data_IF_227627910723
#
_entry.id   IF_227627910723
#
_cell.length_a   1.000
_cell.length_b   1.000
_cell.length_c   1.000
_cell.angle_alpha   90.00
_cell.angle_beta   90.00
_cell.angle_gamma   90.00
#
_symmetry.space_group_name_H-M   'P 1'
#
loop_
_entity.id
_entity.type
_entity.pdbx_description
1 polymer ?
#
# COMPACT_ATOMS: atom_id res chain seq x y z
N UNK A 1 -45.88 -47.36 -24.55
CA UNK A 1 -46.31 -45.75 -24.64
C UNK A 1 -45.18 -45.22 -23.74
N UNK A 2 -44.46 -45.83 -22.52
CA UNK A 2 -43.04 -45.45 -21.77
C UNK A 2 -42.02 -45.36 -22.37
N UNK A 3 -41.90 -46.48 -23.70
CA UNK A 3 -40.28 -46.34 -23.87
C UNK A 3 -39.89 -45.83 -25.24
N UNK A 4 -40.68 -45.10 -25.65
CA UNK A 4 -40.88 -44.39 -27.42
C UNK A 4 -40.34 -42.87 -26.82
N UNK A 5 -40.82 -42.67 -25.68
CA UNK A 5 -41.00 -41.02 -25.31
C UNK A 5 -39.64 -40.85 -24.90
N UNK A 6 -39.10 -41.63 -23.99
CA UNK A 6 -37.56 -41.81 -23.57
C UNK A 6 -36.59 -41.53 -24.48
N UNK A 7 -36.56 -42.18 -25.54
CA UNK A 7 -35.65 -42.58 -26.21
C UNK A 7 -35.69 -41.35 -27.79
N UNK A 8 -36.59 -40.69 -27.87
CA UNK A 8 -36.22 -39.30 -28.39
C UNK A 8 -36.12 -38.12 -27.73
N UNK A 9 -36.36 -38.05 -26.31
CA UNK A 9 -35.46 -37.07 -25.39
C UNK A 9 -34.54 -37.00 -25.22
N UNK A 10 -33.26 -38.30 -25.34
CA UNK A 10 -32.08 -38.80 -25.19
C UNK A 10 -31.35 -38.20 -26.75
N UNK A 11 -32.13 -38.45 -27.70
CA UNK A 11 -31.41 -38.26 -28.90
C UNK A 11 -31.99 -36.40 -29.41
N UNK A 12 -32.70 -36.02 -28.63
CA UNK A 12 -32.36 -34.30 -28.53
C UNK A 12 -32.01 -33.96 -28.28
N UNK A 13 -31.03 -34.48 -26.78
CA UNK A 13 -29.81 -34.09 -25.73
C UNK A 13 -28.63 -34.15 -26.21
N UNK A 14 -28.35 -35.10 -26.84
CA UNK A 14 -26.87 -35.71 -27.36
C UNK A 14 -26.72 -34.46 -28.65
N UNK A 15 -27.92 -34.45 -29.75
CA UNK A 15 -28.12 -33.21 -30.64
C UNK A 15 -27.46 -31.91 -30.17
N UNK A 16 -28.62 -31.56 -28.87
CA UNK A 16 -27.66 -30.51 -28.47
C UNK A 16 -26.23 -30.39 -28.19
N UNK A 17 -26.14 -31.48 -27.39
CA UNK A 17 -24.59 -31.17 -26.90
C UNK A 17 -23.62 -31.51 -27.94
N UNK A 18 -23.92 -31.85 -28.98
CA UNK A 18 -23.13 -31.97 -30.27
C UNK A 18 -23.09 -30.24 -31.11
N UNK A 19 -24.43 -29.76 -31.29
CA UNK A 19 -24.61 -28.58 -31.79
C UNK A 19 -23.81 -27.49 -30.84
N UNK A 20 -23.81 -27.49 -29.32
CA UNK A 20 -23.27 -26.96 -28.18
C UNK A 20 -21.88 -27.24 -28.74
N UNK A 21 -21.17 -28.27 -28.39
CA UNK A 21 -19.39 -28.38 -29.06
C UNK A 21 -19.41 -28.14 -30.31
N UNK A 22 -20.28 -28.50 -31.35
CA UNK A 22 -19.90 -27.75 -32.91
C UNK A 22 -19.62 -26.02 -33.09
N UNK A 23 -21.00 -25.66 -31.90
CA UNK A 23 -20.10 -24.14 -31.92
C UNK A 23 -19.63 -24.07 -30.71
N UNK A 24 -18.86 -24.24 -30.26
CA UNK A 24 -17.77 -23.94 -29.25
C UNK A 24 -16.66 -24.29 -30.35
N UNK A 25 -16.41 -25.69 -31.05
CA UNK A 25 -15.58 -25.57 -31.88
C UNK A 25 -15.50 -24.54 -33.10
N UNK A 26 -16.24 -23.72 -33.05
CA UNK A 26 -16.36 -22.87 -34.38
C UNK A 26 -16.02 -21.67 -33.80
N UNK A 27 -16.20 -21.18 -32.15
CA UNK A 27 -16.24 -20.13 -32.06
C UNK A 27 -14.40 -19.45 -31.14
N UNK A 28 -13.49 -20.00 -31.67
CA UNK A 28 -11.80 -19.93 -31.43
C UNK A 28 -11.13 -20.32 -32.65
N UNK A 29 -11.51 -19.61 -33.49
CA UNK A 29 -11.04 -19.05 -34.65
C UNK A 29 -10.15 -17.50 -33.75
N UNK A 30 -9.67 -17.43 -33.09
CA UNK A 30 -9.04 -16.24 -33.04
C UNK A 30 -8.41 -15.80 -34.18
N UNK A 31 -9.22 -14.69 -35.15
CA UNK A 31 -8.42 -15.12 -36.78
C UNK A 31 -7.11 -13.89 -36.33
N UNK A 32 -5.60 -14.72 -36.29
CA UNK A 32 -4.42 -13.82 -36.04
C UNK A 32 -4.04 -12.80 -36.40
N UNK A 33 -4.00 -11.59 -35.89
CA UNK A 33 -3.82 -10.11 -36.18
C UNK A 33 -2.54 -10.21 -37.02
N UNK A 34 -2.37 -9.43 -38.29
CA UNK A 34 -1.38 -9.59 -39.33
C UNK A 34 -0.78 -8.35 -38.88
N UNK A 35 0.32 -8.09 -38.35
CA UNK A 35 1.41 -6.24 -38.38
C UNK A 35 2.70 -6.36 -38.92
N UNK A 36 3.14 -5.39 -39.78
CA UNK A 36 4.54 -5.13 -40.41
C UNK A 36 5.15 -5.18 -39.04
N UNK A 37 6.40 -5.81 -39.48
CA UNK A 37 7.88 -5.83 -38.79
C UNK A 37 8.89 -5.67 -39.87
N UNK A 38 9.82 -5.06 -38.76
CA UNK A 38 11.57 -4.39 -39.66
C UNK A 38 12.16 -5.37 -39.76
N UNK A 39 12.13 -6.21 -38.73
CA UNK A 39 13.27 -8.02 -38.34
C UNK A 39 12.37 -9.32 -38.49
N UNK A 40 11.49 -9.45 -39.19
CA UNK A 40 10.69 -10.57 -39.24
C UNK A 40 10.83 -11.13 -40.78
N UNK A 41 11.70 -12.97 -40.31
CA UNK A 41 11.76 -13.39 -41.50
C UNK A 41 10.69 -14.03 -42.57
N UNK A 42 9.39 -13.58 -42.73
CA UNK A 42 9.39 -14.03 -43.87
C UNK A 42 8.11 -12.24 -44.28
N UNK A 43 8.72 -12.07 -45.33
CA UNK A 43 7.50 -10.56 -46.14
C UNK A 43 7.43 -9.17 -45.30
N UNK A 44 7.98 -8.89 -44.26
CA UNK A 44 8.36 -8.20 -43.43
C UNK A 44 6.43 -7.94 -42.60
N UNK A 45 6.34 -9.44 -42.59
CA UNK A 45 5.03 -9.20 -41.70
C UNK A 45 5.44 -10.43 -40.59
N UNK A 46 4.68 -10.82 -39.28
CA UNK A 46 4.50 -11.10 -38.80
C UNK A 46 2.29 -11.54 -38.19
N UNK A 47 2.46 -12.30 -37.13
CA UNK A 47 1.06 -12.85 -36.80
C UNK A 47 0.93 -12.44 -35.32
N UNK A 48 0.33 -12.23 -34.75
CA UNK A 48 -0.13 -11.98 -33.20
C UNK A 48 -0.99 -12.28 -32.72
N UNK A 49 -1.73 -12.71 -31.03
CA UNK A 49 -2.73 -12.43 -30.13
C UNK A 49 -3.07 -11.58 -30.12
N UNK A 50 -2.35 -10.21 -29.51
CA UNK A 50 -2.23 -9.52 -28.83
C UNK A 50 -2.15 -7.59 -29.84
N UNK A 51 -1.23 -7.22 -29.86
CA UNK A 51 -1.31 -5.93 -30.97
C UNK A 51 -0.45 -5.44 -31.54
N UNK A 52 -0.29 -4.72 -32.90
CA UNK A 52 1.09 -4.49 -33.48
C UNK A 52 1.34 -2.84 -33.03
N UNK A 53 2.76 -2.90 -32.88
CA UNK A 53 3.37 -2.28 -32.22
C UNK A 53 4.63 -1.09 -33.24
N UNK A 54 4.38 0.23 -32.90
CA UNK A 54 5.46 1.20 -33.87
C UNK A 54 5.83 2.13 -33.00
N UNK A 55 7.19 2.39 -32.88
CA UNK A 55 8.16 3.45 -32.29
C UNK A 55 8.10 4.40 -33.48
N UNK A 56 7.49 5.75 -33.50
CA UNK A 56 7.50 6.71 -34.55
C UNK A 56 8.50 8.36 -33.37
N UNK A 57 9.97 8.43 -34.41
CA UNK A 57 10.64 9.90 -33.45
C UNK A 57 10.32 10.46 -34.40
N UNK A 58 10.43 12.23 -33.75
CA UNK A 58 10.55 13.17 -34.29
C UNK A 58 11.21 13.81 -34.40
N UNK A 59 11.94 14.22 -35.43
CA UNK A 59 13.00 14.80 -35.91
C UNK A 59 12.78 16.44 -36.49
N UNK A 60 12.93 17.41 -35.82
CA UNK A 60 12.39 18.51 -36.29
C UNK A 60 10.93 18.61 -36.56
N UNK A 61 10.45 19.14 -37.91
CA UNK A 61 8.92 18.95 -38.85
C UNK A 61 9.03 17.42 -39.08
N UNK A 62 9.89 16.32 -39.21
CA UNK A 62 9.71 15.23 -39.61
C UNK A 62 9.58 14.18 -39.16
N UNK A 63 8.94 13.20 -38.47
CA UNK A 63 8.58 12.04 -38.06
C UNK A 63 9.26 10.78 -38.75
N UNK A 64 9.30 10.11 -38.40
CA UNK A 64 9.88 8.83 -38.88
C UNK A 64 9.73 7.50 -38.12
N UNK A 65 9.17 6.60 -38.19
CA UNK A 65 9.05 5.31 -37.75
C UNK A 65 10.37 4.52 -37.49
N UNK A 66 11.02 4.30 -36.32
CA UNK A 66 12.17 3.59 -36.00
C UNK A 66 12.02 2.15 -35.51
N UNK A 67 11.07 1.73 -35.45
CA UNK A 67 10.77 0.28 -35.22
C UNK A 67 9.42 -0.47 -35.34
N UNK A 68 8.79 -1.73 -35.65
CA UNK A 68 7.86 -2.14 -35.66
C UNK A 68 7.74 -3.61 -35.75
N UNK A 69 6.85 -4.22 -34.66
CA UNK A 69 6.92 -5.37 -34.60
C UNK A 69 5.24 -6.05 -34.29
N UNK A 70 4.81 -7.14 -33.92
CA UNK A 70 4.41 -7.81 -33.02
C UNK A 70 4.34 -8.14 -31.50
N UNK A 71 3.39 -7.80 -31.30
CA UNK A 71 3.40 -7.48 -29.49
C UNK A 71 2.39 -9.00 -28.92
N UNK A 72 2.77 -10.17 -28.51
CA UNK A 72 1.52 -11.06 -27.91
C UNK A 72 0.79 -10.18 -26.94
N UNK A 73 -0.29 -10.72 -26.76
CA UNK A 73 -1.34 -10.90 -25.65
C UNK A 73 -0.51 -10.88 -23.81
N UNK A 74 0.09 -12.18 -24.13
CA UNK A 74 1.58 -12.70 -22.86
C UNK A 74 2.22 -11.90 -22.52
N UNK A 75 2.72 -10.48 -23.40
CA UNK A 75 3.39 -9.94 -23.59
C UNK A 75 2.99 -8.11 -22.65
N UNK A 76 1.63 -8.25 -23.08
CA UNK A 76 0.67 -6.75 -22.79
C UNK A 76 0.63 -6.61 -20.99
N UNK A 77 1.59 -6.33 -20.06
CA UNK A 77 1.55 -6.10 -18.97
C UNK A 77 1.86 -4.51 -18.63
N UNK A 78 0.47 -3.78 -17.72
CA UNK A 78 -0.71 -4.87 -17.64
C UNK A 78 -1.45 -4.71 -18.92
N UNK A 79 -2.42 -5.64 -18.88
CA UNK A 79 -3.06 -5.93 -20.22
C UNK A 79 -4.25 -4.65 -20.36
N UNK A 80 -5.01 -4.34 -19.52
CA UNK A 80 -5.63 -2.68 -19.72
C UNK A 80 -5.17 -1.76 -19.81
N UNK A 81 -3.74 -1.75 -19.81
CA UNK A 81 -2.63 -0.24 -20.18
C UNK A 81 -1.53 -1.14 -20.10
N UNK A 82 -0.89 -1.46 -21.33
CA UNK A 82 0.66 -1.96 -21.71
C UNK A 82 1.77 -0.82 -21.86
N UNK A 83 2.37 -1.16 -20.47
CA UNK A 83 3.42 -0.20 -20.72
C UNK A 83 4.07 0.39 -21.95
N UNK A 84 3.84 -1.01 -22.80
CA UNK A 84 4.98 -0.92 -24.26
C UNK A 84 3.75 -0.06 -24.93
N UNK A 85 2.75 0.21 -24.71
CA UNK A 85 1.89 1.34 -25.65
C UNK A 85 1.65 2.43 -24.87
N UNK A 86 1.89 3.44 -23.92
CA UNK A 86 2.22 4.39 -22.79
C UNK A 86 2.52 5.14 -23.47
N UNK A 87 2.48 6.07 -23.78
CA UNK A 87 3.21 7.50 -24.55
C UNK A 87 3.94 8.01 -23.14
N UNK A 88 5.39 8.14 -23.70
CA UNK A 88 6.30 8.80 -22.80
C UNK A 88 6.30 10.47 -22.82
N UNK A 89 5.80 10.34 -21.22
CA UNK A 89 5.75 12.06 -20.60
C UNK A 89 6.80 13.15 -20.72
N UNK A 90 8.35 12.20 -20.43
CA UNK A 90 9.34 13.23 -20.75
C UNK A 90 9.55 13.25 -22.18
N UNK A 91 9.82 14.62 -22.50
CA UNK A 91 9.86 15.09 -23.56
C UNK A 91 11.59 15.10 -24.38
N UNK A 92 12.53 14.30 -23.37
CA UNK A 92 13.72 14.18 -24.21
C UNK A 92 14.02 13.45 -24.93
N UNK A 93 13.22 12.26 -25.22
CA UNK A 93 14.15 11.47 -26.35
C UNK A 93 13.27 10.89 -27.91
N UNK A 94 12.30 12.33 -28.07
CA UNK A 94 11.32 12.39 -29.11
C UNK A 94 10.87 10.56 -29.86
N UNK A 95 10.82 9.69 -28.74
CA UNK A 95 10.26 8.81 -29.48
C UNK A 95 8.75 8.45 -28.95
N UNK A 96 7.82 8.24 -29.99
CA UNK A 96 6.08 7.87 -29.73
C UNK A 96 5.88 6.35 -30.10
N UNK A 97 5.50 5.80 -28.57
CA UNK A 97 5.45 4.06 -29.14
C UNK A 97 3.39 4.38 -29.28
N UNK A 98 3.47 3.47 -30.28
CA UNK A 98 1.57 3.31 -30.67
C UNK A 98 1.55 1.98 -30.98
N UNK A 99 0.18 1.32 -30.61
CA UNK A 99 -0.09 -0.13 -29.89
C UNK A 99 -1.46 0.49 -31.43
N UNK A 100 -1.85 -0.72 -32.19
CA UNK A 100 -3.05 -0.69 -32.60
C UNK A 100 -3.40 -2.39 -33.15
N UNK A 101 -4.91 -2.34 -33.02
CA UNK A 101 -5.69 -3.87 -33.28
C UNK A 101 -6.43 -3.72 -34.81
N UNK A 102 -5.74 -3.47 -35.77
CA UNK A 102 -5.60 -3.88 -36.97
C UNK A 102 -5.10 -4.05 -38.15
N UNK A 103 -5.68 -5.15 -38.68
CA UNK A 103 -4.06 -5.57 -39.70
C UNK A 103 -3.42 -4.43 -40.38
N UNK A 104 -2.10 -4.46 -40.26
CA UNK A 104 -1.15 -3.76 -40.77
C UNK A 104 -1.23 -2.51 -40.55
N UNK A 105 -2.18 -2.08 -39.40
CA UNK A 105 -2.33 -0.82 -38.68
C UNK A 105 -1.07 0.16 -38.31
N UNK A 106 0.06 -0.88 -38.47
CA UNK A 106 1.23 0.04 -37.61
C UNK A 106 2.70 0.26 -39.11
N UNK A 107 1.97 0.02 -40.20
CA UNK A 107 2.80 -0.09 -41.38
C UNK A 107 2.91 1.59 -41.94
N UNK A 108 1.60 1.86 -41.66
CA UNK A 108 1.51 3.53 -42.28
C UNK A 108 0.75 4.31 -41.28
N UNK A 109 1.58 4.39 -40.02
CA UNK A 109 0.57 5.44 -38.70
C UNK A 109 0.33 6.74 -39.16
N UNK A 110 -1.52 7.07 -38.78
CA UNK A 110 -1.36 8.24 -38.90
C UNK A 110 -1.05 9.40 -37.93
N UNK A 111 -0.28 10.03 -38.59
CA UNK A 111 0.60 11.48 -37.63
C UNK A 111 -0.50 12.51 -37.19
N UNK A 112 -1.75 12.49 -37.38
CA UNK A 112 -2.51 13.80 -36.72
C UNK A 112 -3.26 13.16 -35.47
N UNK A 113 -3.04 12.04 -35.00
CA UNK A 113 -3.68 11.29 -33.66
C UNK A 113 -2.58 11.70 -32.55
N UNK A 114 -1.68 12.57 -32.81
CA UNK A 114 -1.04 13.53 -31.34
C UNK A 114 -2.40 14.38 -30.87
N UNK A 115 -2.82 13.94 -29.37
CA UNK A 115 -3.18 15.15 -28.93
C UNK A 115 -2.69 16.19 -29.01
N UNK A 116 -3.20 17.22 -29.80
CA UNK A 116 -3.25 19.01 -29.79
C UNK A 116 -3.34 19.07 -28.22
N UNK A 117 -2.57 20.49 -27.12
CA UNK A 117 -2.74 20.64 -26.84
C UNK A 117 -3.91 21.39 -26.65
N UNK A 118 -5.71 20.73 -26.39
CA UNK A 118 -6.57 21.40 -25.62
C UNK A 118 -6.30 21.94 -24.72
N UNK A 119 -5.86 23.26 -24.58
CA UNK A 119 -5.88 24.54 -23.76
C UNK A 119 -7.88 24.82 -23.63
N UNK A 120 -7.83 24.17 -22.25
CA UNK A 120 -9.19 24.36 -21.44
C UNK A 120 -9.54 25.78 -21.96
N UNK A 121 -10.67 26.43 -22.73
CA UNK A 121 -11.43 27.57 -22.10
C UNK A 121 -11.57 28.11 -20.79
N UNK A 122 -10.78 28.82 -20.36
CA UNK A 122 -11.21 29.11 -18.48
C UNK A 122 -12.01 30.56 -18.76
N UNK A 123 -12.71 30.17 -18.36
CA UNK A 123 -13.89 31.55 -17.90
C UNK A 123 -12.77 31.61 -16.50
N UNK A 124 -12.57 33.06 -16.71
CA UNK A 124 -11.46 33.84 -16.04
C UNK A 124 -11.60 33.33 -14.62
N UNK A 125 -10.81 33.81 -13.61
CA UNK A 125 -10.77 33.63 -12.10
C UNK A 125 -11.51 34.05 -11.68
N UNK A 126 -12.24 35.51 -12.27
CA UNK A 126 -13.11 36.48 -11.55
C UNK A 126 -14.71 35.71 -11.96
N UNK A 127 -15.00 35.54 -13.01
CA UNK A 127 -16.02 34.63 -13.59
C UNK A 127 -16.37 33.43 -12.46
N UNK A 128 -15.22 32.83 -12.60
CA UNK A 128 -15.18 31.77 -11.44
C UNK A 128 -15.96 31.71 -10.10
N UNK A 129 -15.35 32.74 -9.62
CA UNK A 129 -15.30 33.17 -8.85
C UNK A 129 -16.35 33.57 -8.45
N UNK A 130 -17.36 34.70 -9.09
CA UNK A 130 -18.35 35.02 -8.99
C UNK A 130 -19.82 34.30 -9.02
N UNK A 131 -19.64 32.95 -9.50
CA UNK A 131 -20.28 32.02 -9.82
C UNK A 131 -20.73 31.21 -8.69
N UNK A 132 -19.33 30.82 -8.00
CA UNK A 132 -19.25 30.18 -6.82
C UNK A 132 -19.76 31.33 -5.75
N UNK A 133 -19.57 32.43 -5.50
CA UNK A 133 -19.64 33.20 -3.98
C UNK A 133 -21.12 33.61 -4.37
N UNK A 134 -21.93 33.69 -5.18
CA UNK A 134 -23.05 34.22 -5.30
C UNK A 134 -23.97 33.44 -4.71
N UNK A 135 -23.80 32.09 -5.06
CA UNK A 135 -24.92 31.02 -4.57
C UNK A 135 -24.81 30.68 -3.14
N UNK A 136 -23.38 30.45 -3.03
CA UNK A 136 -23.28 30.77 -1.33
C UNK A 136 -23.50 31.74 -0.20
N UNK A 137 -23.27 32.88 -0.54
CA UNK A 137 -23.94 34.47 0.02
C UNK A 137 -25.22 34.10 -0.13
N UNK A 138 -25.90 33.32 -0.85
CA UNK A 138 -27.48 33.42 -1.08
C UNK A 138 -28.09 32.19 0.13
N UNK A 139 -27.23 31.08 -0.48
CA UNK A 139 -27.51 30.01 0.91
C UNK A 139 -26.84 30.17 2.03
N UNK A 140 -25.79 31.31 2.91
CA UNK A 140 -25.90 31.97 3.94
C UNK A 140 -26.91 33.03 4.54
N UNK A 141 -27.47 33.45 3.38
CA UNK A 141 -28.68 34.88 3.79
C UNK A 141 -30.10 33.95 4.02
N UNK A 142 -30.54 32.74 3.14
CA UNK A 142 -31.53 32.07 3.70
C UNK A 142 -31.23 31.05 5.16
N UNK A 143 -30.13 30.76 5.77
CA UNK A 143 -29.90 30.00 6.59
C UNK A 143 -30.67 30.83 7.73
N UNK A 144 -29.55 32.40 7.79
CA UNK A 144 -29.62 33.41 8.61
C UNK A 144 -30.96 33.52 8.90
N UNK A 145 -32.24 33.89 7.66
CA UNK A 145 -33.77 34.06 7.51
C UNK A 145 -34.33 33.19 8.16
N UNK A 146 -34.34 31.89 8.14
CA UNK A 146 -34.40 30.57 8.77
C UNK A 146 -34.31 30.38 10.26
N UNK A 147 -33.07 30.93 10.65
CA UNK A 147 -32.86 31.25 11.97
C UNK A 147 -33.90 32.14 12.87
N UNK A 148 -33.80 33.62 11.96
CA UNK A 148 -34.56 34.18 12.58
C UNK A 148 -35.77 34.40 12.82
N UNK A 149 -36.41 33.27 11.54
CA UNK A 149 -38.22 32.96 11.81
C UNK A 149 -38.54 31.72 12.60
N UNK A 150 -37.41 30.83 12.47
CA UNK A 150 -37.62 29.58 13.71
C UNK A 150 -37.35 30.23 15.26
N UNK A 151 -36.45 31.97 15.35
CA UNK A 151 -35.88 31.80 16.77
C UNK A 151 -37.30 32.84 16.74
N UNK A 152 -38.08 33.88 16.03
CA UNK A 152 -39.08 34.42 16.42
C UNK A 152 -40.58 33.40 16.57
N UNK A 153 -40.63 32.64 15.81
CA UNK A 153 -41.42 31.44 16.04
C UNK A 153 -41.52 30.49 17.37
N UNK A 154 -40.15 30.61 18.07
CA UNK A 154 -39.95 30.02 19.32
C UNK A 154 -40.20 31.43 20.26
N UNK A 155 -40.55 32.69 20.33
CA UNK A 155 -40.80 33.47 20.70
C UNK A 155 -42.16 34.06 21.20
N UNK A 156 -42.89 33.30 20.75
CA UNK A 156 -44.61 33.13 20.65
C UNK A 156 -45.61 32.34 21.24
N UNK A 157 -44.44 30.88 21.99
CA UNK A 157 -45.27 29.40 21.55
C UNK A 157 -44.75 28.52 22.81
N UNK A 158 -44.12 28.74 24.19
CA UNK A 158 -43.99 27.73 25.05
C UNK A 158 -43.76 28.31 25.98
N UNK A 159 -45.19 28.51 26.91
CA UNK A 159 -45.61 28.57 28.19
C UNK A 159 -46.02 27.49 28.36
N UNK A 160 -44.87 26.94 29.52
CA UNK A 160 -45.08 26.01 30.36
C UNK A 160 -45.05 24.12 30.02
N UNK A 161 -43.76 23.40 30.31
CA UNK A 161 -43.56 22.19 31.18
C UNK A 161 -42.10 21.56 31.86
N UNK A 162 -41.80 21.56 32.65
CA UNK A 162 -41.25 20.75 33.15
C UNK A 162 -39.80 20.31 33.47
N UNK A 163 -39.06 21.30 34.65
CA UNK A 163 -37.76 20.46 35.14
C UNK A 163 -37.51 19.09 35.21
N UNK A 164 -36.12 18.45 34.94
CA UNK A 164 -35.87 17.74 36.10
C UNK A 164 -34.17 17.70 35.70
N UNK A 165 -33.50 18.72 36.76
CA UNK A 165 -32.08 18.35 37.13
C UNK A 165 -31.56 16.47 36.94
N UNK A 166 -30.96 16.32 36.02
CA UNK A 166 -29.25 15.34 36.51
C UNK A 166 -28.19 15.90 36.58
N UNK A 167 -27.84 15.71 38.01
CA UNK A 167 -26.59 16.03 38.73
C UNK A 167 -25.46 15.61 38.24
N UNK A 168 -24.05 15.57 38.14
CA UNK A 168 -23.01 15.32 38.04
C UNK A 168 -22.76 14.48 39.14
N UNK A 169 -22.09 13.22 39.26
CA UNK A 169 -21.40 12.72 40.61
C UNK A 169 -19.71 13.16 39.92
N UNK A 170 -19.05 14.09 41.01
CA UNK A 170 -17.40 14.27 41.39
C UNK A 170 -17.16 12.78 42.88
N UNK A 171 -16.70 12.48 42.58
CA UNK A 171 -16.49 11.78 44.07
C UNK A 171 -14.91 10.76 43.37
N UNK A 172 -13.99 11.36 44.19
CA UNK A 172 -12.01 10.45 44.53
C UNK A 172 -12.72 9.61 45.84
N UNK A 173 -12.58 8.42 45.62
CA UNK A 173 -12.66 7.38 46.81
C UNK A 173 -10.86 6.38 46.39
N UNK A 174 -10.68 6.39 46.99
CA UNK A 174 -9.52 5.09 46.56
C UNK A 174 -9.53 3.72 47.70
N UNK A 175 -10.37 2.72 46.84
CA UNK A 175 -10.18 1.29 47.26
C UNK A 175 -10.49 0.30 46.06
N UNK A 176 -9.85 0.09 45.20
CA UNK A 176 -10.08 -0.78 43.89
C UNK A 176 -8.69 -1.51 43.34
N UNK A 177 -8.25 -2.13 44.27
CA UNK A 177 -6.96 -3.24 43.26
C UNK A 177 -7.70 -4.68 43.49
N UNK A 178 -8.20 -4.19 41.87
CA UNK A 178 -8.35 -5.39 41.28
C UNK A 178 -8.33 -5.57 39.94
N UNK A 179 -6.75 -5.65 39.45
CA UNK A 179 -6.95 -6.17 37.54
C UNK A 179 -8.25 -6.79 37.23
N UNK A 180 -9.02 -5.92 35.79
CA UNK A 180 -9.67 -7.07 35.73
C UNK A 180 -8.98 -8.45 34.20
N UNK A 181 -8.40 -8.59 34.93
CA UNK A 181 -7.24 -9.59 33.97
C UNK A 181 -7.78 -11.08 34.69
N UNK A 182 -7.96 -12.02 34.10
CA UNK A 182 -8.38 -13.50 34.45
C UNK A 182 -6.81 -13.86 34.34
N UNK A 183 -6.43 -14.79 35.71
CA UNK A 183 -4.89 -15.26 35.61
C UNK A 183 -4.97 -16.79 34.99
N UNK A 184 -4.17 -16.79 33.78
CA UNK A 184 -4.48 -17.73 32.74
C UNK A 184 -4.47 -17.27 31.05
N UNK A 185 -4.80 -15.97 30.71
CA UNK A 185 -4.96 -15.75 29.64
C UNK A 185 -3.62 -15.44 28.47
N UNK A 186 -3.71 -16.62 27.75
CA UNK A 186 -2.04 -16.01 26.84
C UNK A 186 -2.23 -14.25 26.33
N UNK A 187 -1.41 -13.81 25.71
CA UNK A 187 -1.01 -12.55 25.31
C UNK A 187 -2.24 -12.50 23.43
N UNK A 188 -1.81 -13.63 23.16
CA UNK A 188 -2.41 -14.09 21.82
C UNK A 188 -3.97 -14.50 22.13
N UNK A 189 -4.62 -14.94 22.79
CA UNK A 189 -6.46 -14.37 23.51
C UNK A 189 -6.69 -12.97 23.46
N UNK A 190 -5.67 -12.58 24.30
CA UNK A 190 -6.33 -10.86 24.37
C UNK A 190 -6.28 -10.18 23.52
N UNK A 191 -5.35 -10.29 22.56
CA UNK A 191 -5.25 -9.71 21.24
C UNK A 191 -6.60 -10.16 20.28
N UNK A 192 -6.82 -11.18 20.12
CA UNK A 192 -7.51 -11.87 19.74
C UNK A 192 -8.95 -11.45 19.96
N UNK A 193 -9.40 -11.78 21.25
CA UNK A 193 -10.62 -11.20 21.34
C UNK A 193 -10.89 -9.67 21.11
N UNK A 194 -9.87 -8.69 21.56
CA UNK A 194 -10.09 -7.27 21.35
C UNK A 194 -9.84 -6.69 19.73
N UNK A 195 -9.31 -7.49 19.07
CA UNK A 195 -9.84 -7.15 17.45
C UNK A 195 -10.78 -7.76 16.82
N UNK A 196 -11.89 -8.37 17.19
CA UNK A 196 -13.32 -8.12 16.58
C UNK A 196 -13.95 -7.34 16.84
N UNK A 197 -13.83 -6.28 17.95
CA UNK A 197 -14.60 -5.07 18.07
C UNK A 197 -13.73 -3.79 17.14
N UNK A 198 -14.02 -3.95 15.94
CA UNK A 198 -12.90 -3.13 14.88
C UNK A 198 -13.05 -1.87 14.82
N UNK A 199 -12.47 -1.27 15.75
CA UNK A 199 -12.37 -0.13 15.57
C UNK A 199 -10.58 0.64 16.44
N UNK A 200 -9.57 -0.50 15.91
CA UNK A 200 -8.13 -0.29 15.79
C UNK A 200 -7.51 -1.66 16.36
N UNK A 201 -6.20 -1.00 15.91
CA UNK A 201 -5.12 -2.03 15.91
C UNK A 201 -4.57 -1.86 17.42
N UNK A 202 -4.95 -2.51 18.41
CA UNK A 202 -4.31 -2.50 19.60
C UNK A 202 -5.50 -2.79 20.66
N UNK A 203 -4.84 -2.71 22.11
CA UNK A 203 -5.64 -2.66 23.47
C UNK A 203 -6.52 -1.30 23.75
N UNK A 204 -7.59 -1.65 24.11
CA UNK A 204 -8.28 -0.27 24.49
C UNK A 204 -7.50 0.73 24.87
N UNK A 205 -7.62 2.10 24.57
CA UNK A 205 -7.33 3.51 25.50
C UNK A 205 -6.61 3.20 27.37
N UNK A 206 -7.55 3.00 27.70
CA UNK A 206 -7.96 2.54 29.39
C UNK A 206 -6.61 1.89 29.86
N UNK A 207 -6.59 0.66 28.99
CA UNK A 207 -5.85 -0.58 29.05
C UNK A 207 -4.19 0.01 29.10
N UNK A 208 -4.27 0.60 27.78
CA UNK A 208 -2.56 0.87 27.28
C UNK A 208 -1.90 1.89 28.55
N UNK A 209 -2.69 2.36 29.58
CA UNK A 209 -1.75 3.33 30.49
C UNK A 209 -0.95 2.79 31.84
N UNK A 210 -0.96 1.23 31.40
CA UNK A 210 -0.42 0.60 32.85
C UNK A 210 0.14 -0.24 32.15
N UNK A 211 0.44 -0.77 31.01
CA UNK A 211 1.09 -1.93 31.00
C UNK A 211 2.52 -2.04 31.09
N UNK A 212 3.84 -0.53 30.81
CA UNK A 212 4.66 -0.47 30.91
C UNK A 212 4.95 -0.56 32.29
N UNK A 213 3.85 -0.59 33.44
CA UNK A 213 4.29 -0.84 34.85
C UNK A 213 4.62 -2.58 34.93
N UNK A 214 4.18 -3.50 34.13
CA UNK A 214 4.20 -4.79 34.59
C UNK A 214 5.10 -5.52 33.69
N UNK A 215 5.66 -4.61 32.98
CA UNK A 215 6.79 -4.71 31.92
C UNK A 215 7.95 -5.05 32.37
N UNK A 216 8.84 -5.81 32.86
CA UNK A 216 10.26 -6.10 33.24
C UNK A 216 10.59 -6.08 31.76
N UNK A 217 11.77 -4.93 32.18
CA UNK A 217 12.93 -5.23 30.58
C UNK A 217 14.29 -6.20 31.06
N UNK A 218 14.55 -6.75 30.25
CA UNK A 218 16.05 -7.86 30.26
C UNK A 218 16.99 -7.27 29.82
N UNK A 219 16.60 -7.19 28.02
CA UNK A 219 18.05 -6.98 27.67
C UNK A 219 18.28 -5.88 26.75
N UNK A 220 18.74 -5.22 26.37
CA UNK A 220 19.02 -4.12 25.29
C UNK A 220 19.44 -5.09 24.02
N UNK A 221 18.00 -4.72 23.09
CA UNK A 221 18.61 -5.60 21.76
C UNK A 221 18.90 -4.65 20.50
N UNK A 222 19.01 -3.64 20.51
CA UNK A 222 19.69 -2.16 19.96
C UNK A 222 19.03 -0.75 20.31
N UNK A 223 19.79 0.11 19.32
CA UNK A 223 19.81 1.51 19.43
C UNK A 223 19.22 1.79 18.28
N UNK A 224 17.81 2.32 18.10
CA UNK A 224 17.35 2.61 16.35
C UNK A 224 17.79 4.56 16.80
N UNK A 225 16.73 4.74 15.53
CA UNK A 225 17.56 6.51 15.34
C UNK A 225 16.49 7.38 16.11
N UNK A 226 15.76 6.93 16.89
CA UNK A 226 14.56 7.86 18.44
C UNK A 226 14.92 6.91 19.34
N UNK A 227 15.15 5.92 19.74
CA UNK A 227 14.75 5.37 20.84
C UNK A 227 16.04 4.19 21.23
N UNK A 228 15.68 3.49 22.14
CA UNK A 228 16.51 2.14 22.50
C UNK A 228 15.72 1.12 22.09
N UNK A 229 15.63 0.03 22.11
CA UNK A 229 14.69 -1.25 21.72
C UNK A 229 15.44 -2.24 23.01
N UNK A 230 14.02 -2.68 23.80
CA UNK A 230 14.89 -3.83 24.86
C UNK A 230 13.28 -5.22 24.49
N UNK A 231 14.67 -6.33 24.98
CA UNK A 231 13.67 -7.37 25.33
C UNK A 231 13.05 -7.35 26.52
N UNK A 232 11.80 -7.36 26.30
CA UNK A 232 10.96 -7.28 28.08
C UNK A 232 10.00 -8.32 28.19
N UNK A 233 9.82 -8.83 29.16
CA UNK A 233 8.75 -9.90 29.55
C UNK A 233 7.62 -9.67 29.96
N UNK A 234 6.41 -9.90 29.56
CA UNK A 234 5.14 -9.20 29.94
C UNK A 234 4.36 -10.40 30.09
N UNK A 235 3.65 -10.93 31.52
CA UNK A 235 2.48 -12.06 31.59
C UNK A 235 3.48 -13.53 31.16
N UNK A 236 4.74 -13.33 30.97
CA UNK A 236 5.46 -14.55 30.75
C UNK A 236 5.49 -14.83 29.31
N UNK A 237 5.27 -13.81 28.86
CA UNK A 237 5.70 -13.53 26.62
C UNK A 237 6.56 -13.06 27.19
N UNK A 238 7.77 -12.76 25.78
CA UNK A 238 8.47 -12.06 25.34
C UNK A 238 8.20 -10.71 24.59
N UNK A 239 8.22 -9.50 24.65
CA UNK A 239 7.90 -8.42 24.03
C UNK A 239 9.27 -7.30 23.77
N UNK A 240 9.09 -6.69 22.68
CA UNK A 240 10.17 -6.09 22.13
C UNK A 240 9.50 -4.58 23.01
N UNK A 241 10.60 -3.79 23.01
CA UNK A 241 9.98 -1.95 24.08
C UNK A 241 10.58 -1.35 23.41
N UNK A 242 10.43 -0.46 22.17
CA UNK A 242 11.19 0.68 22.12
C UNK A 242 10.65 1.83 22.85
N UNK A 243 12.02 2.09 23.91
CA UNK A 243 11.77 3.51 24.82
C UNK A 243 12.70 4.50 23.96
N UNK A 244 11.49 5.70 24.03
CA UNK A 244 12.02 7.39 23.80
C UNK A 244 12.44 7.83 24.99
N UNK A 245 13.27 9.09 25.10
CA UNK A 245 13.59 10.14 26.12
C UNK A 245 12.00 11.21 25.62
N UNK A 246 12.21 11.82 26.27
CA UNK A 246 10.81 12.95 26.30
C UNK A 246 11.05 14.06 25.28
N UNK A 247 12.33 14.30 25.23
CA UNK A 247 12.68 15.07 23.81
C UNK A 247 12.29 14.43 22.26
N UNK A 248 12.17 13.08 22.41
CA UNK A 248 11.40 12.37 21.09
C UNK A 248 10.54 11.92 21.05
N UNK A 249 9.25 12.82 21.67
CA UNK A 249 8.00 12.65 21.88
C UNK A 249 7.22 12.78 20.84
N UNK A 250 7.88 13.60 20.07
CA UNK A 250 6.94 13.60 18.44
C UNK A 250 6.92 12.78 17.40
N UNK A 251 8.10 11.99 17.99
CA UNK A 251 9.08 10.72 16.87
C UNK A 251 7.91 9.44 17.42
N UNK A 252 8.08 9.25 18.77
CA UNK A 252 7.10 8.09 19.37
C UNK A 252 5.76 8.21 19.17
N UNK A 253 4.94 9.81 19.40
CA UNK A 253 3.75 10.44 19.03
C UNK A 253 3.52 9.83 17.61
N UNK A 254 4.12 10.17 16.65
CA UNK A 254 4.29 9.89 15.32
C UNK A 254 4.42 8.22 14.99
N UNK A 255 5.11 7.35 15.52
CA UNK A 255 5.51 6.22 15.20
C UNK A 255 4.02 5.46 15.93
N UNK A 256 3.68 6.12 16.94
CA UNK A 256 2.10 5.33 18.01
C UNK A 256 1.35 5.57 17.12
N UNK A 257 1.02 7.01 16.61
CA UNK A 257 -0.57 6.91 15.59
C UNK A 257 -0.31 5.85 14.12
N UNK A 258 0.79 6.31 13.55
CA UNK A 258 0.63 5.02 12.67
C UNK A 258 0.74 3.57 13.11
N UNK A 259 1.23 3.17 14.06
CA UNK A 259 0.87 1.70 14.56
C UNK A 259 -0.80 1.60 14.49
N UNK A 260 -1.35 2.46 15.59
CA UNK A 260 -2.59 2.40 15.66
C UNK A 260 -3.75 2.55 14.40
N UNK A 261 -3.17 3.11 13.10
CA UNK A 261 -3.86 2.96 11.97
C UNK A 261 -5.14 1.83 12.06
N UNK A 262 -6.41 2.39 11.75
CA UNK A 262 -7.33 1.21 11.13
C UNK A 262 -6.84 0.25 9.93
N UNK A 263 -7.16 -1.07 10.70
CA UNK A 263 -6.75 -2.18 9.91
C UNK A 263 -5.43 -2.20 9.14
N UNK A 264 -4.61 -1.91 10.40
CA UNK A 264 -3.05 -2.02 9.86
C UNK A 264 -2.44 -3.40 10.20
N UNK A 265 -3.37 -3.96 11.01
CA UNK A 265 -3.14 -5.43 11.38
C UNK A 265 -3.16 -6.20 10.43
N UNK A 266 -1.26 -7.01 9.92
CA UNK A 266 -1.49 -7.60 8.80
C UNK A 266 -0.35 -8.53 9.24
N UNK A 267 0.11 -10.05 8.70
CA UNK A 267 0.87 -10.86 9.27
C UNK A 267 2.32 -10.59 9.16
N UNK A 268 2.86 -9.58 7.83
CA UNK A 268 3.86 -9.16 7.46
C UNK A 268 3.92 -8.04 7.97
N UNK A 269 3.36 -7.46 9.15
CA UNK A 269 3.45 -5.86 9.79
C UNK A 269 3.92 -6.44 11.15
N UNK A 270 4.51 -5.35 11.82
CA UNK A 270 5.08 -5.95 12.93
C UNK A 270 3.92 -5.51 14.40
N UNK A 271 3.46 -7.08 14.81
CA UNK A 271 2.53 -6.57 16.06
C UNK A 271 2.20 -5.63 16.74
N UNK A 272 2.15 -4.81 16.58
CA UNK A 272 2.04 -3.51 17.51
C UNK A 272 0.74 -3.89 19.05
N UNK A 273 1.32 -3.64 19.97
CA UNK A 273 0.90 -4.23 21.71
C UNK A 273 0.00 -2.61 22.23
N UNK A 274 0.88 -1.52 22.18
CA UNK A 274 0.24 -0.92 23.13
C UNK A 274 1.44 0.44 23.18
N UNK A 275 0.97 1.63 23.42
CA UNK A 275 2.22 2.65 23.40
C UNK A 275 1.81 3.38 24.81
N UNK A 276 2.59 3.62 26.30
CA UNK A 276 2.71 3.82 27.38
C UNK A 276 3.50 4.85 28.16
N UNK A 277 3.59 5.50 29.00
CA UNK A 277 4.42 6.36 29.56
C UNK A 277 4.86 5.80 31.09
N UNK A 278 6.15 5.29 31.28
CA UNK A 278 6.79 5.21 32.73
C UNK A 278 7.44 5.95 32.98
N UNK A 279 7.13 6.90 34.08
CA UNK A 279 8.01 7.21 35.12
C UNK A 279 9.04 6.66 36.09
N UNK A 280 10.02 6.69 36.06
CA UNK A 280 10.79 6.16 37.14
C UNK A 280 11.81 6.90 38.24
N UNK A 281 10.64 7.97 38.44
CA UNK A 281 10.92 9.21 39.35
C UNK A 281 12.02 10.46 39.11
N UNK A 282 12.60 9.82 37.62
CA UNK A 282 13.54 10.98 37.75
C UNK A 282 13.63 11.38 36.24
N UNK A 283 12.71 10.71 35.67
CA UNK A 283 12.51 11.59 33.86
C UNK A 283 11.36 10.51 33.11
N UNK A 284 10.32 11.02 32.88
CA UNK A 284 9.34 9.88 32.10
C UNK A 284 10.11 9.40 30.51
N UNK A 285 9.99 8.18 30.75
CA UNK A 285 10.28 7.08 29.58
C UNK A 285 8.65 7.10 28.79
N UNK A 286 8.70 7.36 27.31
CA UNK A 286 7.65 7.01 26.23
C UNK A 286 8.66 5.44 25.40
N UNK A 287 7.26 4.58 26.12
CA UNK A 287 7.36 3.71 25.25
C UNK A 287 6.76 3.22 24.08
N UNK A 288 7.02 2.27 22.96
CA UNK A 288 6.34 1.28 21.74
C UNK A 288 6.37 0.01 22.98
N UNK A 289 5.19 -0.79 22.91
CA UNK A 289 5.39 -2.01 22.99
C UNK A 289 4.78 -3.19 21.65
N UNK A 290 5.70 -3.95 21.46
CA UNK A 290 5.17 -4.88 19.80
C UNK A 290 5.78 -6.07 20.42
N UNK A 291 5.65 -7.30 19.53
CA UNK A 291 5.58 -8.43 19.32
C UNK A 291 7.13 -8.78 19.32
N UNK A 292 7.64 -9.40 20.10
CA UNK A 292 9.05 -9.72 19.71
C UNK A 292 9.68 -11.20 18.91
N UNK A 293 10.30 -10.90 18.25
CA UNK A 293 10.66 -11.56 17.21
C UNK A 293 12.51 -12.11 17.37
N UNK A 294 12.89 -13.57 17.79
CA UNK A 294 13.71 -14.09 18.38
C UNK A 294 15.07 -13.93 17.39
N UNK A 295 14.94 -13.67 15.74
CA UNK A 295 15.79 -13.89 14.63
C UNK A 295 16.22 -12.63 14.55
N UNK A 296 15.62 -11.05 14.97
CA UNK A 296 15.82 -9.78 14.95
C UNK A 296 15.88 -9.95 13.76
N UNK A 297 16.37 -8.76 13.39
CA UNK A 297 16.44 -7.88 11.74
C UNK A 297 16.32 -9.18 10.49
N UNK A 298 16.20 -9.01 9.37
CA UNK A 298 16.38 -9.68 8.00
C UNK A 298 17.88 -9.49 7.88
N UNK A 299 17.95 -8.16 8.08
CA UNK A 299 19.79 -7.93 8.50
C UNK A 299 21.06 -8.92 8.84
N UNK A 300 20.58 -9.22 10.37
CA UNK A 300 21.31 -10.01 11.18
C UNK A 300 21.59 -11.40 11.09
N UNK A 301 19.45 -11.63 10.30
CA UNK A 301 19.43 -13.34 9.81
C UNK A 301 20.32 -13.45 8.46
N UNK A 302 20.41 -12.36 7.43
CA UNK A 302 21.36 -12.99 6.31
C UNK A 302 22.40 -13.11 6.70
N UNK A 303 23.65 -12.00 7.57
CA UNK A 303 24.58 -11.83 7.86
C UNK A 303 25.15 -13.20 8.87
N UNK A 304 24.08 -14.31 9.10
CA UNK A 304 24.30 -15.19 10.25
C UNK A 304 24.02 -16.32 9.38
N UNK A 305 22.89 -16.51 8.32
CA UNK A 305 23.10 -17.68 7.23
C UNK A 305 23.02 -17.64 5.85
N UNK A 306 22.84 -18.86 5.30
CA UNK A 306 22.66 -18.93 3.90
C UNK A 306 21.04 -19.06 3.99
N UNK A 307 19.94 -18.82 2.50
CA UNK A 307 19.14 -20.00 2.72
C UNK A 307 19.20 -20.38 1.59
N UNK A 308 17.68 -21.56 1.49
CA UNK A 308 17.75 -22.40 -0.06
C UNK A 308 16.64 -21.11 -0.73
N UNK A 309 16.19 -21.68 -2.00
CA UNK A 309 15.37 -21.05 -2.89
C UNK A 309 14.36 -21.01 -2.15
N UNK A 310 13.24 -21.76 -1.56
CA UNK A 310 12.13 -21.72 -0.86
C UNK A 310 12.24 -20.93 0.30
N UNK A 311 13.15 -20.39 0.59
CA UNK A 311 13.77 -19.45 2.37
C UNK A 311 13.60 -18.16 1.76
N UNK A 312 14.64 -17.82 0.48
CA UNK A 312 14.93 -16.60 -0.34
C UNK A 312 13.25 -16.37 -1.05
N UNK A 313 12.08 -17.30 -1.32
CA UNK A 313 11.48 -16.84 -2.06
C UNK A 313 10.12 -16.27 -0.45
N UNK A 314 10.41 -17.15 0.33
CA UNK A 314 9.61 -16.82 1.90
C UNK A 314 9.92 -15.56 2.17
N UNK A 315 11.15 -15.15 2.74
CA UNK A 315 11.67 -13.78 2.55
C UNK A 315 11.30 -12.69 2.07
N UNK A 316 11.27 -13.36 0.57
CA UNK A 316 10.50 -12.12 -0.29
C UNK A 316 9.70 -11.87 -0.28
N UNK A 317 8.55 -12.89 -0.40
CA UNK A 317 7.27 -13.10 -0.57
C UNK A 317 6.57 -12.30 0.17
N UNK A 318 7.12 -12.52 1.72
CA UNK A 318 6.10 -12.05 3.19
C UNK A 318 6.57 -10.66 3.37
N UNK A 319 8.16 -9.91 2.71
CA UNK A 319 8.30 -8.91 2.44
C UNK A 319 7.38 -7.85 1.95
N UNK A 320 6.99 -8.79 0.63
CA UNK A 320 6.11 -7.67 -0.56
C UNK A 320 4.89 -8.01 -0.40
N UNK A 321 4.45 -8.90 0.81
CA UNK A 321 3.02 -8.87 1.05
C UNK A 321 2.65 -7.84 1.98
N UNK A 322 3.80 -7.20 3.01
CA UNK A 322 3.52 -6.52 3.92
C UNK A 322 3.31 -4.84 3.40
N UNK A 323 4.47 -4.95 2.40
CA UNK A 323 4.84 -3.42 1.81
C UNK A 323 3.39 -3.48 0.92
N UNK A 324 2.80 -4.37 0.71
CA UNK A 324 1.53 -4.20 -0.69
C UNK A 324 0.51 -3.81 0.35
N UNK A 325 0.33 -4.98 1.28
CA UNK A 325 -0.35 -3.86 2.58
C UNK A 325 -0.51 -2.75 3.12
N UNK A 326 0.73 -2.46 3.27
CA UNK A 326 0.73 -1.14 3.78
C UNK A 326 0.64 0.12 2.59
N UNK A 327 0.48 -0.31 1.21
CA UNK A 327 0.32 0.53 0.21
C UNK A 327 -0.94 0.49 -0.54
N UNK A 328 -1.54 -0.33 0.28
CA UNK A 328 -3.05 -1.17 -0.42
C UNK A 328 -3.95 0.10 0.65
N UNK A 329 -5.13 1.01 0.07
CA UNK A 329 -5.97 1.55 0.54
C UNK A 329 -7.22 0.22 0.58
N UNK A 330 -7.66 0.75 1.75
CA UNK A 330 -8.93 -0.62 2.36
C UNK A 330 -9.90 0.57 2.38
N UNK A 331 -10.94 0.71 1.32
CA UNK A 331 -12.19 1.84 1.35
C UNK A 331 -13.12 1.00 2.41
N UNK A 332 -13.72 2.19 3.49
CA UNK A 332 -15.15 1.46 3.96
C UNK A 332 -15.27 2.71 5.53
N UNK A 333 -16.07 2.07 6.28
CA UNK A 333 -16.99 2.49 7.66
C UNK A 333 -15.30 3.03 8.22
N UNK A 334 -14.55 2.10 8.53
CA UNK A 334 -13.21 1.19 8.94
C UNK A 334 -12.02 0.89 8.09
N UNK A 335 -12.08 2.26 7.09
CA UNK A 335 -10.76 2.25 5.84
C UNK A 335 -9.60 2.36 6.63
N UNK A 336 -8.67 2.07 5.41
CA UNK A 336 -7.32 2.42 5.64
C UNK A 336 -6.79 2.95 4.73
N UNK A 337 -5.81 4.22 5.07
CA UNK A 337 -5.05 4.89 4.16
C UNK A 337 -4.06 4.04 3.72
N UNK A 338 -3.71 4.59 2.57
CA UNK A 338 -2.53 3.86 1.70
C UNK A 338 -1.64 4.68 2.57
N UNK A 339 -0.79 3.80 2.93
CA UNK A 339 0.55 4.31 3.67
C UNK A 339 2.28 4.11 3.46
N UNK A 340 3.35 4.57 2.67
CA UNK A 340 4.26 4.88 2.19
C UNK A 340 5.18 4.82 3.49
N UNK A 341 6.73 3.78 3.57
CA UNK A 341 6.98 3.50 4.85
C UNK A 341 8.55 4.46 4.78
N UNK A 342 8.59 4.51 3.32
CA UNK A 342 10.20 5.89 3.66
C UNK A 342 11.60 5.56 4.31
N UNK A 343 11.35 4.39 4.82
CA UNK A 343 12.85 4.19 5.44
C UNK A 343 13.05 2.62 5.30
N UNK A 344 12.48 2.06 4.44
CA UNK A 344 12.78 0.52 4.11
C UNK A 344 13.93 0.29 3.72
N UNK A 345 14.37 -0.78 4.47
CA UNK A 345 15.91 -1.66 4.36
C UNK A 345 15.61 -2.71 5.87
N UNK A 346 16.87 -3.72 5.15
CA UNK A 346 17.01 -5.09 5.66
C UNK A 346 16.75 -4.94 7.54
N UNK A 347 17.74 -4.05 7.88
CA UNK A 347 17.56 -4.00 9.58
C UNK A 347 16.30 -3.26 10.04
N UNK A 348 15.35 -3.04 9.11
CA UNK A 348 13.91 -2.38 9.70
C UNK A 348 12.74 -3.51 8.98
N UNK A 349 13.37 -4.91 8.71
CA UNK A 349 12.34 -6.04 8.51
C UNK A 349 12.47 -6.97 9.55
N UNK A 350 11.52 -8.24 10.30
CA UNK A 350 12.26 -8.83 11.37
C UNK A 350 11.72 -10.40 10.21
N UNK A 351 12.44 -11.32 11.17
CA UNK A 351 12.54 -12.72 10.83
C UNK A 351 11.27 -13.15 11.83
N UNK A 352 10.57 -13.79 11.81
CA UNK A 352 9.31 -14.40 12.33
C UNK A 352 10.01 -16.47 12.55
N UNK A 353 9.91 -16.76 13.80
CA UNK A 353 10.26 -18.21 13.78
C UNK A 353 9.84 -19.07 12.43
N UNK A 354 8.85 -18.85 11.85
CA UNK A 354 8.24 -19.77 10.84
C UNK A 354 9.43 -19.62 9.57
N UNK A 355 10.34 -18.61 9.68
CA UNK A 355 10.87 -18.13 8.44
C UNK A 355 10.36 -17.04 7.32
N UNK A 356 9.32 -16.36 8.23
CA UNK A 356 8.89 -15.40 7.28
C UNK A 356 9.03 -13.74 7.60
N UNK A 357 8.94 -12.87 6.99
CA UNK A 357 9.59 -11.66 7.19
C UNK A 357 7.80 -10.73 8.11
N UNK A 358 8.45 -9.72 8.66
CA UNK A 358 7.52 -8.51 8.77
C UNK A 358 8.25 -6.87 9.01
N UNK A 359 6.95 -6.18 8.49
CA UNK A 359 8.24 -4.58 8.34
C UNK A 359 7.66 -4.20 9.77
N UNK A 360 8.83 -3.15 10.37
CA UNK A 360 8.98 -2.80 11.46
C UNK A 360 9.23 -1.30 11.18
N UNK A 361 9.48 -0.21 12.15
CA UNK A 361 9.76 1.11 12.36
C UNK A 361 9.02 2.14 11.36
N UNK A 362 8.21 2.07 11.66
CA UNK A 362 7.50 3.00 11.49
C UNK A 362 6.78 4.42 11.08
N UNK A 363 8.10 4.94 12.17
CA UNK A 363 8.04 6.01 12.69
C UNK A 363 8.58 7.50 11.78
N UNK A 364 8.90 7.00 10.22
CA UNK A 364 8.77 8.06 9.10
C UNK A 364 7.51 8.03 8.22
N UNK A 365 6.87 6.67 8.80
CA UNK A 365 5.43 6.65 7.42
C UNK A 365 4.47 7.38 7.25
N UNK A 366 4.01 7.88 5.75
CA UNK A 366 3.27 9.03 5.38
C UNK A 366 1.89 8.35 5.30
N UNK A 367 1.05 9.20 5.61
CA UNK A 367 -0.78 8.40 4.66
C UNK A 367 -1.27 9.28 4.24
N UNK A 368 -1.88 8.60 3.20
CA UNK A 368 -2.54 9.48 1.72
C UNK A 368 -3.86 9.80 2.58
N UNK A 369 -4.79 10.84 2.50
CA UNK A 369 -6.01 10.90 2.46
C UNK A 369 -6.37 11.17 1.38
N UNK A 370 -6.97 9.91 0.14
CA UNK A 370 -7.39 10.39 -0.75
C UNK A 370 -8.80 10.71 -1.18
N UNK A 371 -9.62 11.45 -0.22
CA UNK A 371 -10.41 12.37 -0.24
C UNK A 371 -10.06 13.84 -0.45
N UNK A 372 -9.36 13.90 -0.17
CA UNK A 372 -8.73 15.91 -0.35
C UNK A 372 -6.90 15.04 -0.91
N UNK A 373 -6.88 14.67 -1.45
CA UNK A 373 -5.10 13.94 -2.32
C UNK A 373 -4.41 14.91 -1.08
N UNK A 374 -4.27 14.71 -0.05
CA UNK A 374 -3.29 15.07 0.94
C UNK A 374 -2.35 14.04 1.74
N UNK A 375 -1.21 14.38 2.29
CA UNK A 375 -0.36 13.70 2.84
C UNK A 375 -0.14 14.10 3.69
N UNK A 376 -0.06 13.23 5.37
CA UNK A 376 -0.18 14.00 6.34
C UNK A 376 0.64 14.33 7.18
N UNK A 377 2.28 14.61 6.21
CA UNK A 377 3.44 15.33 6.85
C UNK A 377 4.31 16.49 6.57
N UNK A 378 4.47 17.39 7.67
CA UNK A 378 5.51 18.20 7.38
C UNK A 378 6.45 18.00 6.07
N UNK A 379 7.26 19.32 5.47
CA UNK A 379 7.85 19.33 4.05
C UNK A 379 9.54 18.62 4.49
N UNK A 380 9.64 17.74 4.70
CA UNK A 380 10.83 17.22 4.75
C UNK A 380 11.06 16.04 3.86
N UNK A 381 11.64 16.41 2.89
CA UNK A 381 11.87 15.61 1.68
C UNK A 381 13.21 14.39 1.84
N UNK A 382 13.87 14.77 2.53
CA UNK A 382 15.31 13.86 2.63
C UNK A 382 15.47 13.18 4.44
N UNK A 383 14.22 12.17 4.54
CA UNK A 383 14.43 11.82 5.58
C UNK A 383 14.55 10.21 4.80
N UNK A 384 15.32 8.84 5.95
CA UNK A 384 15.13 7.77 5.84
C UNK A 384 16.97 7.22 5.64
N UNK A 385 17.11 6.31 5.37
CA UNK A 385 18.45 5.52 5.33
C UNK A 385 19.48 5.87 4.17
N UNK A 386 20.10 7.10 3.54
CA UNK A 386 21.06 6.95 2.64
C UNK A 386 20.95 6.36 1.78
N UNK A 387 21.39 4.94 1.97
CA UNK A 387 22.10 3.83 0.89
C UNK A 387 20.56 3.16 0.39
N UNK A 388 20.05 3.50 1.03
CA UNK A 388 18.74 3.08 0.93
C UNK A 388 17.53 3.69 -0.18
N UNK A 389 18.13 5.36 -0.42
CA UNK A 389 17.06 6.53 -1.06
C UNK A 389 17.18 5.87 -2.66
N UNK A 390 15.76 5.82 -3.04
CA UNK A 390 15.35 6.33 -4.36
C UNK A 390 16.72 7.36 -5.09
N UNK A 391 16.81 7.25 -6.31
CA UNK A 391 17.71 8.19 -7.09
C UNK A 391 16.82 9.97 -7.06
N UNK A 392 15.61 9.68 -7.37
CA UNK A 392 14.81 10.64 -7.00
C UNK A 392 14.58 11.36 -5.82
N UNK A 393 15.12 10.47 -4.66
CA UNK A 393 15.36 11.28 -3.38
C UNK A 393 16.24 11.60 -3.19
N UNK A 394 17.75 11.09 -3.85
CA UNK A 394 18.97 11.85 -3.65
C UNK A 394 19.31 13.09 -4.71
N UNK A 395 18.72 13.13 -5.55
CA UNK A 395 18.61 14.54 -6.00
C UNK A 395 17.33 14.97 -6.11
N UNK A 396 16.76 15.00 -5.17
CA UNK A 396 15.59 15.95 -5.34
C UNK A 396 14.43 15.89 -6.10
N UNK A 397 14.35 15.57 -6.98
CA UNK A 397 13.49 15.52 -8.07
C UNK A 397 12.35 15.08 -7.87
N UNK A 398 11.78 14.47 -6.50
CA UNK A 398 10.79 13.66 -6.21
C UNK A 398 9.74 14.32 -5.97
N UNK A 399 8.26 14.25 -6.81
CA UNK A 399 6.95 14.77 -6.44
C UNK A 399 6.86 14.56 -5.44
N UNK A 400 7.17 15.62 -4.09
CA UNK A 400 6.27 15.35 -2.47
C UNK A 400 4.74 15.42 -2.57
N UNK A 401 4.31 15.64 -3.53
CA UNK A 401 2.72 16.23 -3.96
C UNK A 401 1.87 14.98 -4.03
N UNK A 402 2.68 13.90 -4.59
CA UNK A 402 2.24 12.79 -5.12
C UNK A 402 2.51 11.64 -4.48
N UNK A 403 1.65 11.21 -3.74
CA UNK A 403 2.06 10.03 -2.93
C UNK A 403 2.09 9.12 -3.63
N UNK A 404 1.99 8.71 -4.44
CA UNK A 404 2.40 7.66 -5.42
C UNK A 404 4.45 7.71 -5.43
N UNK A 405 4.76 8.79 -5.34
CA UNK A 405 6.09 8.98 -5.52
C UNK A 405 6.64 8.23 -3.98
N UNK A 406 6.03 8.72 -2.84
CA UNK A 406 6.50 7.69 -1.97
C UNK A 406 6.75 6.03 -2.21
N UNK A 407 5.52 5.18 -2.64
CA UNK A 407 5.36 4.14 -3.10
C UNK A 407 6.53 3.28 -4.03
N UNK A 408 6.82 4.67 -4.96
CA UNK A 408 7.87 3.99 -5.65
C UNK A 408 9.19 4.30 -5.39
N UNK A 409 9.10 5.02 -4.14
CA UNK A 409 10.65 5.09 -3.35
C UNK A 409 11.21 3.79 -3.05
N UNK A 410 9.79 3.61 -2.12
CA UNK A 410 9.74 2.22 -1.12
C UNK A 410 10.06 1.03 -2.10
N UNK A 411 9.31 0.77 -3.68
CA UNK A 411 9.72 -0.49 -4.11
C UNK A 411 11.19 -0.34 -4.80
N UNK A 412 11.64 0.83 -4.99
CA UNK A 412 13.46 0.87 -5.25
C UNK A 412 14.13 0.16 -3.51
N UNK A 413 13.81 0.33 -3.02
CA UNK A 413 14.39 0.29 -1.20
C UNK A 413 14.07 -1.09 -1.35
N UNK A 414 12.86 -1.67 -1.74
CA UNK A 414 12.56 -3.25 -1.31
C UNK A 414 13.04 -3.89 -2.55
N UNK A 415 13.75 -3.11 -3.87
CA UNK A 415 14.77 -3.87 -4.55
C UNK A 415 15.96 -4.38 -4.32
N UNK A 416 17.01 -3.30 -3.15
CA UNK A 416 18.02 -3.55 -2.83
C UNK A 416 18.02 -4.86 -1.78
N UNK A 417 16.58 -4.77 -0.79
CA UNK A 417 16.82 -5.79 0.18
C UNK A 417 16.76 -7.27 -0.40
N UNK A 418 15.50 -7.39 -1.30
CA UNK A 418 15.67 -8.67 -2.51
C UNK A 418 17.06 -8.88 -2.81
N UNK A 419 17.81 -7.78 -3.67
CA UNK A 419 19.27 -8.56 -3.85
C UNK A 419 20.26 -8.79 -2.18
N UNK A 420 19.95 -8.15 -1.49
CA UNK A 420 20.49 -8.98 -0.09
C UNK A 420 20.33 -9.97 -0.03
N UNK A 421 18.63 -10.34 -0.10
CA UNK A 421 18.30 -12.10 0.49
C UNK A 421 18.67 -12.73 -0.79
N UNK A 422 18.73 -12.50 -1.85
CA UNK A 422 18.99 -13.41 -3.11
C UNK A 422 20.58 -13.74 -3.34
N UNK A 423 21.50 -12.87 -2.33
CA UNK A 423 22.67 -13.13 -2.47
C UNK A 423 23.11 -13.88 -1.29
N UNK A 424 22.57 -13.93 -0.90
CA UNK A 424 22.51 -15.67 0.41
C UNK A 424 22.09 -16.47 -0.03
N UNK A 425 21.11 -17.01 -1.09
CA UNK A 425 20.79 -18.24 -1.55
C UNK A 425 21.79 -18.95 -2.19
N UNK A 426 21.95 -19.94 -1.47
CA UNK A 426 22.53 -21.50 -1.78
C UNK A 426 22.21 -22.35 -2.12
N UNK A 427 22.56 -22.56 -3.97
CA UNK A 427 22.05 -23.73 -4.59
C UNK A 427 23.04 -24.49 -4.99
N UNK A 428 23.45 -26.22 -4.62
CA UNK A 428 24.42 -27.13 -4.78
C UNK A 428 25.54 -26.72 -3.65
N UNK A 429 25.51 -25.88 -2.61
CA UNK A 429 26.45 -25.57 -1.80
C UNK A 429 27.32 -24.24 -2.45
N UNK A 430 26.73 -23.70 -3.89
CA UNK A 430 27.60 -22.92 -3.87
C UNK A 430 26.14 -21.40 -3.82
N UNK A 431 27.17 -20.33 -3.57
CA UNK A 431 26.05 -18.88 -3.17
C UNK A 431 25.89 -18.76 -4.97
N UNK A 432 24.35 -18.39 -5.09
CA UNK A 432 23.74 -18.47 -6.30
C UNK A 432 23.88 -16.68 -7.19
N UNK A 433 24.84 -16.22 -6.32
CA UNK A 433 25.56 -14.87 -6.84
C UNK A 433 27.24 -15.05 -7.34
N UNK A 434 27.63 -16.38 -7.03
CA UNK A 434 28.79 -16.23 -7.34
C UNK A 434 28.52 -17.14 -8.26
N UNK A 435 27.66 -17.94 -8.98
CA UNK A 435 27.72 -18.54 -10.15
C UNK A 435 27.45 -17.69 -11.53
N UNK A 436 27.57 -16.14 -11.65
CA UNK A 436 27.56 -15.07 -12.43
C UNK A 436 29.10 -14.96 -13.48
N UNK A 437 29.75 -15.82 -13.13
CA UNK A 437 31.39 -15.55 -13.28
C UNK A 437 30.49 -15.70 -15.14
N UNK A 438 31.10 -15.09 -15.91
CA UNK A 438 30.77 -14.90 -17.04
C UNK A 438 31.51 -16.03 -18.09
N UNK A 439 30.95 -16.95 -18.18
CA UNK A 439 31.76 -18.00 -18.81
C UNK A 439 31.21 -17.27 -20.78
N UNK A 440 31.87 -16.39 -20.69
CA UNK A 440 31.56 -16.40 -22.64
C UNK A 440 32.52 -17.11 -23.53
N UNK A 441 31.96 -17.40 -24.37
CA UNK A 441 32.43 -17.84 -25.49
C UNK A 441 33.46 -17.16 -26.20
#
# INVERSE_FOLDING_TARGET
DGCQSALLATMDAIACLLLVLLFWTRLHDIDALQCYCDRCSANSSCTTDGVCFVAIKKSGSQQISEQRQCIHDSELIPRDRPFVCAPNSRTDTGIFPMCCSSDYCNKDPDFTVFPEEEKPHSLGPVALAAVIACPVCVMCLLLILAFYICHNQRGLGAGGAGALHHRVPNEEDPSMDHPFITVGTTLKDLIYDMTTSGSGSGLPLLVQRTIARTIILQESIGKGRFGEVWRGKWRGEEVAVKIFSSREERSWFREAEIYQTVMLRHENILGFIAADNKDNGTWTQLWLVSDYHEHGSLFDYLNRYTVTVEGMIKLSLSTASGLAHLHMEIVGTQGKPAIAHRDLKSKNILVKKNGTCCIADLGLAVRHDSATDTIDIAPNHRVGTKRYMAPEVLDDSINMKHFESFKRADIYAMGLVFWEIASRCSVGGGNCTKNFNYSGP
#
